data_IF_781836920880
#
_entry.id   IF_781836920880
#
_cell.length_a   1.000
_cell.length_b   1.000
_cell.length_c   1.000
_cell.angle_alpha   90.00
_cell.angle_beta   90.00
_cell.angle_gamma   90.00
#
_symmetry.space_group_name_H-M   'P 1'
#
loop_
_entity.id
_entity.type
_entity.pdbx_description
1 polymer ?
#
# COMPACT_ATOMS: atom_id res chain seq x y z
N UNK A 1 21.67 -77.35 -14.65
CA UNK A 1 20.46 -76.80 -14.21
C UNK A 1 21.12 -75.62 -13.67
N UNK A 2 20.11 -74.26 -14.32
CA UNK A 2 20.60 -73.31 -13.90
C UNK A 2 20.27 -72.52 -13.16
N UNK A 3 20.42 -71.65 -11.99
CA UNK A 3 19.79 -71.06 -10.87
C UNK A 3 19.87 -69.51 -11.22
N UNK A 4 19.42 -69.02 -12.21
CA UNK A 4 19.33 -67.53 -11.95
C UNK A 4 18.69 -66.81 -10.71
N UNK A 5 19.61 -65.88 -10.01
CA UNK A 5 19.20 -65.01 -9.12
C UNK A 5 18.28 -64.09 -9.49
N UNK A 6 17.81 -63.61 -9.30
CA UNK A 6 16.65 -62.41 -9.75
C UNK A 6 16.65 -61.20 -8.79
N UNK A 7 17.64 -60.33 -8.65
CA UNK A 7 17.83 -58.97 -7.91
C UNK A 7 16.72 -58.20 -8.57
N UNK A 8 15.87 -58.04 -7.56
CA UNK A 8 14.81 -56.83 -7.23
C UNK A 8 15.21 -55.94 -6.80
N UNK A 9 15.65 -54.83 -7.69
CA UNK A 9 15.96 -53.21 -7.70
C UNK A 9 14.33 -52.89 -7.46
N UNK A 10 14.50 -52.76 -6.01
CA UNK A 10 12.84 -51.31 -5.03
C UNK A 10 13.30 -50.05 -5.86
N UNK A 11 12.64 -49.76 -7.11
CA UNK A 11 12.20 -48.34 -7.84
C UNK A 11 11.38 -47.26 -6.52
N UNK A 12 12.11 -46.44 -5.70
CA UNK A 12 11.41 -45.67 -5.22
C UNK A 12 11.14 -44.55 -5.85
N UNK A 13 9.82 -44.11 -6.10
CA UNK A 13 9.17 -42.91 -5.95
C UNK A 13 9.39 -42.16 -5.68
N UNK A 14 10.68 -40.74 -5.63
CA UNK A 14 10.63 -39.43 -5.29
C UNK A 14 9.12 -38.82 -5.67
N UNK A 15 7.92 -38.67 -5.02
CA UNK A 15 6.83 -37.42 -4.93
C UNK A 15 7.96 -36.48 -4.88
N UNK A 16 8.28 -35.52 -5.96
CA UNK A 16 8.52 -34.40 -5.46
C UNK A 16 7.30 -33.66 -5.55
N UNK A 17 7.09 -33.30 -4.37
CA UNK A 17 5.73 -32.22 -4.48
C UNK A 17 6.13 -30.91 -4.37
N UNK A 18 4.71 -30.51 -5.61
CA UNK A 18 5.61 -29.00 -6.25
C UNK A 18 5.01 -28.43 -5.17
N UNK A 19 5.94 -27.93 -4.32
CA UNK A 19 5.52 -26.69 -3.62
C UNK A 19 4.98 -25.78 -4.19
N UNK A 20 3.58 -25.44 -4.85
CA UNK A 20 2.81 -24.30 -5.22
C UNK A 20 3.63 -22.93 -4.51
N UNK A 21 4.12 -22.07 -5.35
CA UNK A 21 4.71 -20.94 -4.60
C UNK A 21 3.40 -19.96 -3.69
N UNK A 22 3.50 -19.83 -2.45
CA UNK A 22 2.36 -19.51 -1.54
C UNK A 22 2.58 -18.19 -1.91
N UNK A 23 1.50 -17.96 -2.89
CA UNK A 23 1.08 -16.46 -3.12
C UNK A 23 2.17 -15.52 -2.50
N UNK A 24 2.36 -14.87 -2.94
CA UNK A 24 3.34 -13.66 -2.83
C UNK A 24 2.77 -12.82 -2.10
N UNK A 25 3.40 -12.64 -0.70
CA UNK A 25 2.73 -11.28 -0.12
C UNK A 25 2.78 -10.16 -1.37
N UNK A 26 1.51 -9.14 -1.10
CA UNK A 26 1.63 -8.09 -2.49
C UNK A 26 3.19 -7.87 -2.64
N UNK A 27 3.38 -7.42 -4.26
CA UNK A 27 4.68 -6.88 -4.45
C UNK A 27 5.70 -5.66 -3.89
N UNK A 28 6.32 -5.97 -3.56
CA UNK A 28 7.25 -4.67 -2.95
C UNK A 28 8.46 -4.70 -4.33
N UNK A 29 8.16 -3.13 -4.30
CA UNK A 29 9.24 -2.34 -5.51
C UNK A 29 9.98 -1.76 -4.93
N UNK A 30 10.88 -1.31 -6.02
CA UNK A 30 12.00 -0.64 -5.77
C UNK A 30 11.87 0.97 -6.65
N UNK A 31 10.72 1.38 -5.97
CA UNK A 31 11.19 2.46 -6.51
C UNK A 31 11.41 3.42 -6.59
N UNK A 32 12.18 4.20 -7.33
CA UNK A 32 13.38 5.60 -7.38
C UNK A 32 12.92 6.48 -6.55
N UNK A 33 14.33 6.88 -6.68
CA UNK A 33 13.94 8.46 -5.57
C UNK A 33 13.42 9.22 -6.40
N UNK A 34 12.71 10.23 -6.36
CA UNK A 34 11.75 11.14 -6.55
C UNK A 34 13.05 12.34 -6.79
N UNK A 35 13.04 12.58 -8.27
CA UNK A 35 13.77 13.69 -9.03
C UNK A 35 13.63 14.99 -8.54
N UNK A 36 12.27 15.07 -8.75
CA UNK A 36 11.54 16.61 -7.80
C UNK A 36 11.09 16.21 -6.17
N UNK A 37 12.70 17.26 -5.77
CA UNK A 37 11.90 17.48 -3.97
C UNK A 37 11.16 18.42 -4.06
N UNK A 38 10.19 18.11 -3.01
CA UNK A 38 8.42 18.69 -2.66
C UNK A 38 9.25 20.25 -1.89
N UNK A 39 8.84 21.15 -2.24
CA UNK A 39 8.89 22.31 -1.56
C UNK A 39 8.18 22.42 -0.47
N UNK A 40 8.04 22.33 0.32
CA UNK A 40 6.92 22.50 1.20
C UNK A 40 7.06 23.62 2.59
N UNK A 41 6.18 24.04 2.61
CA UNK A 41 6.40 25.76 3.83
C UNK A 41 6.31 24.58 4.91
N UNK A 42 6.43 26.08 6.37
CA UNK A 42 6.25 25.75 7.61
C UNK A 42 5.28 24.88 7.80
N UNK A 43 5.09 23.77 8.86
CA UNK A 43 3.84 23.51 10.07
C UNK A 43 3.62 22.40 9.30
N UNK A 44 2.57 21.21 9.34
CA UNK A 44 1.94 20.61 9.39
C UNK A 44 1.40 20.20 7.68
N UNK A 45 1.65 18.92 7.30
CA UNK A 45 1.03 18.89 5.70
C UNK A 45 0.11 17.97 5.77
N UNK A 46 -0.71 17.74 4.80
CA UNK A 46 -1.71 16.63 4.45
C UNK A 46 -1.34 16.16 3.13
N UNK A 47 -1.40 14.71 2.79
CA UNK A 47 -1.16 14.27 2.33
C UNK A 47 -3.03 12.76 1.87
N UNK A 48 -3.22 12.80 0.99
CA UNK A 48 -4.38 12.09 0.76
C UNK A 48 -3.74 10.37 -0.19
N UNK A 49 -4.13 9.24 0.21
CA UNK A 49 -3.43 8.05 -0.91
C UNK A 49 -4.60 7.58 -1.13
N UNK A 50 -4.77 6.33 -2.00
CA UNK A 50 -5.42 5.65 -2.03
C UNK A 50 -4.79 4.24 -2.81
N UNK A 51 -4.53 3.18 -2.23
CA UNK A 51 -3.91 2.01 -3.34
C UNK A 51 -4.19 0.99 -2.24
N UNK A 52 -5.44 0.62 -2.32
CA UNK A 52 -5.71 -0.93 -1.80
C UNK A 52 -6.63 -0.88 -0.73
N UNK A 53 -7.19 -1.92 0.05
CA UNK A 53 -7.14 -1.72 1.75
C UNK A 53 -6.28 -0.75 2.32
N UNK A 54 -7.35 -0.03 2.98
CA UNK A 54 -7.20 1.49 3.79
C UNK A 54 -6.65 0.55 5.27
N UNK A 55 -6.26 -0.92 5.60
CA UNK A 55 -5.81 -0.97 6.69
C UNK A 55 -4.03 -1.16 7.03
N UNK A 56 -3.78 -2.02 5.38
CA UNK A 56 -2.26 -2.04 5.34
C UNK A 56 -1.56 -0.31 4.61
N UNK A 57 -2.08 0.49 4.37
CA UNK A 57 -2.09 2.27 3.67
C UNK A 57 -1.74 2.77 5.54
N UNK A 58 -2.56 2.95 6.13
CA UNK A 58 -2.78 3.27 7.46
C UNK A 58 -1.59 2.87 8.52
N UNK A 59 -1.71 1.42 8.49
CA UNK A 59 -0.56 0.63 8.95
C UNK A 59 0.78 0.66 8.66
N UNK A 60 1.13 0.93 6.91
CA UNK A 60 2.02 1.51 6.71
C UNK A 60 2.72 2.70 7.54
N UNK A 61 1.77 3.96 6.84
CA UNK A 61 2.07 5.24 7.06
C UNK A 61 2.18 5.33 8.79
N UNK A 62 1.46 4.92 9.98
CA UNK A 62 1.74 4.82 11.05
C UNK A 62 2.85 4.30 11.59
N UNK A 63 3.94 3.39 10.99
CA UNK A 63 4.88 3.46 11.18
C UNK A 63 6.19 4.26 10.18
N UNK A 64 5.86 5.38 9.81
CA UNK A 64 6.85 6.55 9.40
C UNK A 64 7.12 7.60 9.97
N UNK A 65 8.07 7.84 10.56
CA UNK A 65 8.64 9.03 10.89
C UNK A 65 8.56 10.19 10.49
N UNK A 66 8.10 11.28 11.58
CA UNK A 66 7.86 12.44 10.77
C UNK A 66 6.40 12.30 10.36
N UNK A 67 5.52 10.80 10.24
CA UNK A 67 3.75 11.26 10.01
C UNK A 67 3.02 11.38 11.86
N UNK A 68 2.25 12.58 11.80
CA UNK A 68 1.68 12.56 12.88
C UNK A 68 0.47 12.04 13.23
N UNK A 69 -0.28 12.08 11.89
CA UNK A 69 -1.69 11.55 12.02
C UNK A 69 -2.02 9.99 10.64
N UNK A 70 -2.75 9.56 10.84
CA UNK A 70 -2.91 8.51 9.72
C UNK A 70 -4.05 7.80 9.51
N UNK A 71 -4.97 8.44 9.27
CA UNK A 71 -6.96 8.23 9.62
C UNK A 71 -7.06 7.38 8.08
N UNK A 72 -7.67 6.46 8.25
CA UNK A 72 -8.56 5.33 7.30
C UNK A 72 -9.46 6.05 6.58
N UNK A 73 -9.93 6.36 5.58
CA UNK A 73 -11.32 6.72 5.05
C UNK A 73 -11.71 6.48 4.17
N UNK A 74 -12.82 7.24 3.50
CA UNK A 74 -13.10 7.58 1.80
C UNK A 74 -13.05 8.72 1.04
N UNK A 75 -12.57 8.79 -0.38
CA UNK A 75 -12.58 9.77 -0.83
C UNK A 75 -13.02 9.55 -2.36
N UNK A 76 -13.85 10.49 -3.06
CA UNK A 76 -13.82 10.78 -4.21
C UNK A 76 -15.61 10.57 -4.72
N UNK A 77 -16.21 9.91 -3.71
CA UNK A 77 -17.74 9.78 -3.24
C UNK A 77 -18.54 11.24 -3.41
N UNK A 78 -19.53 10.96 -2.60
CA UNK A 78 -20.77 11.41 -2.13
C UNK A 78 -21.06 11.73 -1.00
N UNK A 79 -21.33 12.49 0.03
CA UNK A 79 -21.72 12.59 1.53
C UNK A 79 -22.55 11.30 1.94
N UNK A 80 -24.07 10.77 1.53
CA UNK A 80 -24.60 10.04 1.51
C UNK A 80 -24.32 8.08 1.19
N UNK A 81 -23.59 8.06 0.95
CA UNK A 81 -22.58 7.06 0.39
C UNK A 81 -21.47 6.61 0.98
N UNK A 82 -20.65 7.68 1.67
CA UNK A 82 -19.37 7.36 2.86
C UNK A 82 -19.89 6.62 3.71
N UNK A 83 -20.04 4.99 3.68
CA UNK A 83 -19.84 4.17 4.46
C UNK A 83 -19.70 2.66 4.52
N UNK A 84 -18.74 2.37 5.35
CA UNK A 84 -18.21 0.57 4.33
C UNK A 84 -19.32 -0.17 4.15
N UNK A 85 -20.30 -0.37 4.17
CA UNK A 85 -21.52 -1.20 4.09
C UNK A 85 -22.14 -0.93 2.84
N UNK A 86 -22.05 0.86 2.28
CA UNK A 86 -21.94 1.00 0.82
C UNK A 86 -21.01 0.95 0.09
N UNK A 87 -19.54 1.30 0.44
CA UNK A 87 -18.81 1.37 -0.35
C UNK A 87 -17.95 -0.07 -0.81
N UNK A 88 -18.21 -0.91 -0.09
CA UNK A 88 -17.88 -2.41 -0.15
C UNK A 88 -18.50 -2.61 -1.78
N UNK A 89 -19.88 -2.06 -2.34
CA UNK A 89 -20.56 -2.82 -3.46
C UNK A 89 -19.68 -2.25 -4.34
N UNK A 90 -19.02 -1.32 -4.14
CA UNK A 90 -18.09 -0.76 -5.36
C UNK A 90 -18.50 0.17 -6.43
N UNK A 91 -19.82 0.77 -6.36
CA UNK A 91 -20.70 1.69 -6.90
C UNK A 91 -20.56 3.24 -6.15
N UNK A 92 -19.92 3.35 -5.37
CA UNK A 92 -20.26 4.34 -4.93
C UNK A 92 -19.14 6.07 -5.33
N UNK A 93 -18.66 5.50 -6.02
CA UNK A 93 -17.27 6.07 -6.38
C UNK A 93 -15.97 6.49 -5.52
N UNK A 94 -16.07 5.93 -4.34
CA UNK A 94 -15.19 6.37 -3.17
C UNK A 94 -14.20 5.42 -3.53
N UNK A 95 -12.61 5.69 -2.69
CA UNK A 95 -11.85 4.54 -3.26
C UNK A 95 -11.70 5.02 -1.49
N UNK A 96 -11.25 3.49 -0.64
CA UNK A 96 -10.31 3.67 0.40
C UNK A 96 -8.90 4.75 0.22
N UNK A 97 -8.84 5.20 1.20
CA UNK A 97 -7.92 6.29 1.04
C UNK A 97 -7.50 6.35 2.67
N UNK A 98 -5.97 6.87 2.88
CA UNK A 98 -5.83 7.29 4.15
C UNK A 98 -5.22 8.67 4.09
N UNK A 99 -5.81 9.67 4.92
CA UNK A 99 -5.40 10.81 4.90
C UNK A 99 -4.21 11.02 5.83
N UNK A 100 -2.79 11.40 5.54
CA UNK A 100 -1.82 11.45 6.48
C UNK A 100 -1.28 12.70 6.42
N UNK A 101 -1.37 13.40 8.16
CA UNK A 101 -0.70 14.25 8.26
C UNK A 101 1.05 14.32 9.09
N UNK A 102 1.43 14.77 8.16
CA UNK A 102 3.34 14.45 8.54
C UNK A 102 3.71 16.21 8.50
N UNK A 103 5.14 15.90 9.01
CA UNK A 103 6.11 16.88 9.10
C UNK A 103 7.14 16.97 8.22
N UNK A 104 6.88 17.85 7.75
CA UNK A 104 7.94 18.18 5.77
C UNK A 104 9.26 18.26 6.43
N UNK A 105 9.48 18.77 7.26
CA UNK A 105 11.22 18.81 8.21
C UNK A 105 11.55 17.06 8.38
N UNK A 106 10.77 16.51 8.97
CA UNK A 106 11.26 14.51 8.78
C UNK A 106 10.66 14.07 7.84
N UNK A 107 10.41 14.05 7.18
CA UNK A 107 9.27 13.16 6.00
C UNK A 107 8.68 14.55 4.97
N UNK A 108 9.26 13.99 3.54
CA UNK A 108 8.34 15.03 2.53
C UNK A 108 7.61 14.53 1.51
N UNK A 109 6.92 15.06 1.15
CA UNK A 109 5.77 14.60 0.36
C UNK A 109 6.61 13.53 -0.89
N UNK A 110 7.73 14.17 -1.49
CA UNK A 110 8.59 12.95 -2.46
C UNK A 110 8.43 11.67 -2.02
N UNK A 111 8.67 11.84 -0.40
CA UNK A 111 9.09 10.55 0.69
C UNK A 111 8.23 9.21 0.61
N UNK A 112 7.34 10.32 0.91
CA UNK A 112 5.94 9.55 1.31
C UNK A 112 5.31 8.85 -0.24
N UNK A 113 6.14 9.61 -1.34
CA UNK A 113 5.42 9.41 -2.80
C UNK A 113 6.05 7.87 -2.73
N UNK A 114 7.54 7.89 -2.52
CA UNK A 114 8.38 6.66 -2.81
C UNK A 114 7.79 5.54 -1.91
N UNK A 115 7.55 5.18 -0.26
CA UNK A 115 6.99 4.78 0.31
C UNK A 115 5.90 4.04 -0.25
N UNK A 116 4.74 4.71 -0.53
CA UNK A 116 3.71 4.84 -1.25
C UNK A 116 3.93 3.33 -2.33
N UNK A 117 4.42 3.86 -2.99
CA UNK A 117 4.89 2.95 -4.51
C UNK A 117 6.00 1.40 -4.24
N UNK A 118 6.92 1.82 -3.13
CA UNK A 118 7.70 0.77 -2.86
C UNK A 118 7.11 -0.18 -2.18
N UNK A 119 6.19 -0.35 -0.97
CA UNK A 119 5.47 -1.04 -0.43
C UNK A 119 4.14 -0.97 0.11
N UNK A 120 3.17 -0.16 -0.79
CA UNK A 120 2.22 0.07 -0.38
C UNK A 120 1.37 -0.44 -1.67
N UNK A 121 1.45 0.27 -3.02
CA UNK A 121 0.69 -0.23 -4.00
C UNK A 121 1.46 -0.51 -5.46
N UNK A 122 1.02 -1.16 -5.97
CA UNK A 122 1.72 -1.89 -7.51
C UNK A 122 0.49 -0.69 -8.18
N UNK A 123 0.90 0.39 -9.00
CA UNK A 123 0.78 1.45 -9.63
C UNK A 123 0.26 1.11 -11.05
N UNK A 124 0.30 -0.08 -11.27
CA UNK A 124 -0.01 -1.26 -12.52
C UNK A 124 -1.05 -1.56 -12.82
N UNK A 125 -2.02 -2.07 -11.42
CA UNK A 125 -3.06 -2.79 -11.32
C UNK A 125 -4.21 -1.79 -11.03
N UNK A 126 -5.54 -1.99 -12.02
CA UNK A 126 -6.45 -1.29 -12.47
C UNK A 126 -7.63 -1.58 -11.44
N UNK A 127 -7.79 -0.85 -10.59
CA UNK A 127 -9.36 -1.33 -9.94
C UNK A 127 -8.64 -2.04 -8.94
N UNK A 128 -7.81 -2.82 -8.35
CA UNK A 128 -7.56 -3.58 -7.21
C UNK A 128 -6.23 -3.48 -6.32
N UNK A 129 -5.97 -4.09 -5.69
CA UNK A 129 -4.47 -4.16 -4.94
C UNK A 129 -4.19 -5.50 -4.38
N UNK A 130 -3.54 -6.22 -4.59
CA UNK A 130 -3.34 -7.95 -4.13
C UNK A 130 -4.41 -8.94 -4.26
N UNK A 131 -5.30 -8.96 -2.90
CA UNK A 131 -6.22 -9.82 -2.91
C UNK A 131 -7.49 -9.04 -3.52
N UNK A 132 -8.00 -7.41 -3.17
CA UNK A 132 -8.80 -7.09 -3.03
C UNK A 132 -9.07 -6.28 -4.29
N UNK A 133 -10.41 -7.05 -4.65
CA UNK A 133 -10.45 -6.02 -6.63
C UNK A 133 -12.12 -5.03 -6.30
N UNK A 134 -12.07 -4.02 -7.14
CA UNK A 134 -13.15 -3.29 -6.92
C UNK A 134 -12.59 -1.47 -7.14
N UNK A 135 -13.39 -1.14 -7.84
CA UNK A 135 -13.22 0.60 -8.03
C UNK A 135 -12.74 0.94 -6.60
N UNK A 136 -13.18 0.76 -5.71
CA UNK A 136 -13.12 1.18 -4.25
C UNK A 136 -11.46 1.22 -3.99
N UNK A 137 -10.97 0.09 -4.23
CA UNK A 137 -9.21 -0.43 -4.24
C UNK A 137 -8.35 0.28 -5.01
N UNK A 138 -8.35 1.29 -6.05
CA UNK A 138 -8.49 1.70 -6.53
C UNK A 138 -7.05 2.25 -6.24
N UNK A 139 -5.97 2.41 -6.78
CA UNK A 139 -4.47 3.44 -6.61
C UNK A 139 -5.04 4.67 -7.14
N UNK A 140 -4.63 5.81 -6.10
CA UNK A 140 -4.90 7.18 -6.59
C UNK A 140 -3.77 8.00 -5.92
N UNK A 141 -3.61 8.87 -6.42
CA UNK A 141 -3.21 10.52 -5.67
C UNK A 141 -3.31 11.40 -5.82
N UNK A 142 -3.89 12.60 -4.62
CA UNK A 142 -4.88 12.88 -4.09
C UNK A 142 -4.21 14.18 -3.98
N UNK A 143 -3.72 16.02 -4.86
CA UNK A 143 -2.97 16.35 -3.91
C UNK A 143 -4.18 17.33 -3.66
N UNK A 144 -3.46 18.05 -2.30
CA UNK A 144 -4.29 19.56 -1.79
C UNK A 144 -4.09 20.31 -2.01
N UNK A 145 -2.50 20.72 -2.95
CA UNK A 145 -2.51 21.74 -3.38
C UNK A 145 -1.30 21.77 -4.48
N UNK A 146 -0.78 23.23 -5.23
CA UNK A 146 -0.20 23.04 -6.79
C UNK A 146 0.74 22.17 -6.64
N UNK A 147 1.97 22.56 -5.20
CA UNK A 147 3.11 21.70 -5.36
C UNK A 147 3.49 20.07 -4.94
N UNK A 148 1.88 19.42 -4.24
CA UNK A 148 1.48 18.13 -4.41
C UNK A 148 1.43 17.08 -5.61
N UNK A 149 0.64 18.49 -6.25
CA UNK A 149 0.13 18.08 -7.77
C UNK A 149 1.12 17.83 -8.75
N UNK A 150 2.28 19.18 -8.58
CA UNK A 150 3.84 19.06 -9.37
C UNK A 150 4.93 18.14 -9.44
N UNK A 151 4.45 17.51 -7.94
CA UNK A 151 5.35 16.06 -7.38
C UNK A 151 4.91 15.17 -8.24
N UNK A 152 3.87 14.76 -7.32
CA UNK A 152 3.18 13.51 -7.99
C UNK A 152 3.19 13.44 -9.62
N UNK A 153 2.77 14.41 -9.88
CA UNK A 153 2.72 14.62 -11.57
C UNK A 153 4.38 13.97 -12.40
N UNK A 154 5.45 14.56 -11.29
CA UNK A 154 6.50 14.09 -12.01
C UNK A 154 6.82 13.14 -11.56
N UNK A 155 6.43 12.59 -10.57
CA UNK A 155 7.00 11.68 -10.25
C UNK A 155 6.25 10.06 -10.91
N UNK A 156 5.08 10.40 -11.35
CA UNK A 156 4.55 9.30 -12.19
C UNK A 156 4.97 8.99 -13.15
N UNK A 157 5.78 10.20 -14.01
CA UNK A 157 6.36 10.13 -15.23
C UNK A 157 7.70 9.44 -14.98
N UNK A 158 8.13 9.87 -13.78
CA UNK A 158 9.51 9.05 -13.84
C UNK A 158 9.32 7.96 -13.60
N UNK A 159 8.85 7.52 -12.63
CA UNK A 159 8.37 5.80 -12.24
C UNK A 159 7.88 5.36 -13.82
N UNK A 160 7.18 6.01 -14.52
CA UNK A 160 7.00 5.10 -15.85
C UNK A 160 7.99 5.38 -16.78
N UNK A 161 9.26 5.70 -16.83
CA UNK A 161 10.46 6.18 -17.55
C UNK A 161 12.03 4.57 -16.75
N UNK A 162 11.47 4.43 -15.50
CA UNK A 162 12.43 3.81 -14.47
C UNK A 162 12.48 2.38 -14.82
N UNK A 163 11.97 1.85 -15.83
CA UNK A 163 12.12 0.09 -15.77
C UNK A 163 11.79 -0.90 -15.02
N UNK A 164 10.96 -0.09 -13.36
CA UNK A 164 11.40 -0.62 -12.24
C UNK A 164 9.75 -1.79 -12.54
N UNK A 165 8.49 -1.01 -13.10
CA UNK A 165 7.53 -2.04 -13.59
C UNK A 165 7.41 -2.15 -15.27
N UNK A 166 7.14 -3.32 -15.37
CA UNK A 166 6.96 -3.94 -16.78
C UNK A 166 5.56 -3.86 -17.40
N UNK A 167 4.63 -3.05 -16.45
CA UNK A 167 3.90 -2.81 -17.32
C UNK A 167 3.32 -1.41 -16.93
N UNK A 168 2.06 -0.38 -17.89
CA UNK A 168 1.63 1.03 -17.87
C UNK A 168 1.31 1.36 -16.32
N UNK A 169 1.97 2.58 -15.69
CA UNK A 169 1.48 2.72 -14.03
C UNK A 169 -0.08 3.47 -15.09
N UNK A 170 -1.12 3.05 -14.09
CA UNK A 170 -2.29 3.36 -14.04
C UNK A 170 -3.02 4.12 -12.84
N UNK A 171 -2.12 4.51 -11.91
CA UNK A 171 -2.76 5.17 -10.50
C UNK A 171 -3.00 6.62 -11.22
N UNK A 172 -4.18 7.05 -10.56
CA UNK A 172 -4.28 8.70 -11.19
C UNK A 172 -4.36 9.49 -10.32
N UNK A 173 -3.90 10.66 -10.81
CA UNK A 173 -4.20 12.47 -10.09
C UNK A 173 -5.50 12.55 -9.90
N UNK A 174 -6.47 12.37 -8.76
CA UNK A 174 -7.51 12.98 -8.57
C UNK A 174 -7.74 14.28 -8.00
N UNK A 175 -8.60 14.69 -8.87
CA UNK A 175 -8.96 16.33 -8.04
C UNK A 175 -9.21 16.01 -6.07
N UNK A 176 -9.09 16.99 -5.37
CA UNK A 176 -9.22 16.74 -3.96
C UNK A 176 -10.69 16.76 -3.89
N UNK A 177 -11.75 16.02 -2.93
CA UNK A 177 -12.84 16.63 -2.75
C UNK A 177 -12.97 16.01 -1.34
N UNK A 178 -13.91 16.35 -0.46
CA UNK A 178 -14.47 16.37 0.86
C UNK A 178 -13.93 14.39 1.28
N UNK A 179 -13.17 14.69 2.22
CA UNK A 179 -12.80 13.22 2.54
C UNK A 179 -13.74 12.42 3.89
N UNK A 180 -13.79 11.46 3.97
CA UNK A 180 -14.95 11.29 4.93
C UNK A 180 -14.32 10.02 6.07
N UNK A 181 -13.67 10.45 7.07
CA UNK A 181 -13.54 9.37 8.08
C UNK A 181 -14.09 7.94 8.05
N UNK A 182 -13.41 6.97 7.73
CA UNK A 182 -13.75 5.64 7.87
C UNK A 182 -14.25 5.33 9.59
N UNK A 183 -15.49 4.27 10.23
CA UNK A 183 -15.70 3.98 10.95
C UNK A 183 -14.69 3.81 12.17
N UNK A 184 -15.04 4.23 13.30
CA UNK A 184 -13.65 3.80 14.40
C UNK A 184 -13.28 2.36 14.90
N UNK A 185 -14.28 1.58 14.44
CA UNK A 185 -13.79 0.15 13.99
C UNK A 185 -12.48 -0.31 12.70
N UNK A 186 -12.65 0.61 11.92
CA UNK A 186 -11.43 0.71 10.86
C UNK A 186 -10.42 1.23 10.82
N UNK A 187 -10.30 1.79 12.14
CA UNK A 187 -8.79 2.98 12.56
C UNK A 187 -7.59 2.07 13.34
N UNK A 188 -7.13 1.85 13.35
CA UNK A 188 -6.05 1.49 14.17
C UNK A 188 -6.12 -0.04 13.61
N UNK A 189 -6.74 -0.55 12.47
CA UNK A 189 -7.47 -2.19 12.60
C UNK A 189 -6.40 -3.20 12.59
N UNK A 190 -4.50 -2.66 11.96
CA UNK A 190 -3.87 -3.53 12.43
C UNK A 190 -2.95 -3.35 13.52
N UNK A 191 -3.04 -2.88 14.52
CA UNK A 191 -2.77 -2.24 15.63
C UNK A 191 -3.48 -3.30 16.99
N UNK A 192 -5.06 -3.07 16.70
CA UNK A 192 -5.83 -3.59 17.44
C UNK A 192 -6.15 -4.91 17.32
N UNK A 193 -5.74 -5.48 15.60
CA UNK A 193 -6.27 -6.72 15.25
C UNK A 193 -4.58 -7.35 14.70
N UNK A 194 -3.62 -7.50 15.79
CA UNK A 194 -2.29 -8.10 14.78
C UNK A 194 -2.47 -9.14 14.73
N UNK A 195 -3.13 -10.26 14.75
CA UNK A 195 -3.11 -11.73 14.31
C UNK A 195 -4.23 -11.81 13.52
N UNK A 196 -5.46 -10.69 13.04
CA UNK A 196 -5.77 -11.10 12.38
C UNK A 196 -5.25 -11.79 10.87
N UNK A 197 -5.76 -13.14 10.23
CA UNK A 197 -5.19 -13.46 8.86
C UNK A 197 -4.78 -12.72 8.23
N UNK A 198 -6.06 -11.65 7.24
CA UNK A 198 -5.78 -10.69 6.47
C UNK A 198 -4.34 -9.72 6.61
N UNK A 199 -4.17 -9.45 8.14
CA UNK A 199 -3.01 -8.10 7.98
C UNK A 199 -1.87 -9.54 8.28
N UNK A 200 -1.94 -10.71 8.80
CA UNK A 200 -0.84 -11.44 8.78
C UNK A 200 -0.11 -11.85 7.42
N UNK A 201 -1.35 -12.05 6.17
CA UNK A 201 -0.56 -12.14 5.13
C UNK A 201 -0.41 -11.66 4.16
N UNK A 202 -1.05 -9.84 4.50
CA UNK A 202 -0.61 -9.04 3.26
C UNK A 202 -0.18 -7.69 3.79
N UNK A 203 -1.11 -7.37 4.97
CA UNK A 203 -0.50 -5.91 5.46
C UNK A 203 0.57 -5.79 6.44
N UNK A 204 1.05 -6.67 7.44
CA UNK A 204 2.39 -7.14 7.80
C UNK A 204 3.80 -7.37 7.47
N UNK A 205 3.28 -7.87 6.01
CA UNK A 205 4.68 -7.62 4.92
C UNK A 205 4.96 -6.48 4.64
N UNK A 206 3.98 -5.89 4.35
CA UNK A 206 4.18 -4.09 3.99
C UNK A 206 4.62 -3.57 5.00
N UNK A 207 4.68 -3.73 6.60
CA UNK A 207 5.35 -2.63 7.01
C UNK A 207 6.91 -3.26 7.31
N UNK A 208 7.22 -4.60 7.03
CA UNK A 208 8.51 -5.25 7.12
C UNK A 208 9.11 -4.93 5.97
N UNK A 209 8.91 -4.58 4.72
CA UNK A 209 9.27 -4.13 3.63
C UNK A 209 9.76 -2.56 4.10
N UNK A 210 9.01 -1.83 4.92
CA UNK A 210 8.99 -0.57 4.86
C UNK A 210 10.70 -0.58 6.35
N UNK A 211 10.08 -1.42 6.91
CA UNK A 211 11.70 -1.39 7.94
C UNK A 211 12.62 -1.41 6.99
N UNK A 212 12.78 -2.62 6.36
CA UNK A 212 13.76 -2.90 5.85
C UNK A 212 14.68 -2.21 4.68
N UNK A 213 13.63 -1.59 3.51
CA UNK A 213 13.87 -0.48 2.70
C UNK A 213 13.90 0.75 2.77
N UNK A 214 13.45 1.24 4.71
CA UNK A 214 13.38 2.55 4.98
C UNK A 214 13.69 2.73 6.57
N UNK A 215 14.73 2.33 6.53
CA UNK A 215 15.15 2.37 8.15
C UNK A 215 15.15 3.23 8.96
N UNK A 216 15.81 4.53 7.59
CA UNK A 216 15.94 5.82 8.41
C UNK A 216 14.47 6.54 8.98
N UNK A 217 13.48 5.85 7.74
CA UNK A 217 11.99 6.60 7.64
C UNK A 217 11.08 5.79 8.76
N UNK A 218 11.56 4.26 9.08
CA UNK A 218 11.10 3.60 10.11
C UNK A 218 10.61 3.62 11.31
N UNK A 219 9.83 4.18 11.99
CA UNK A 219 9.69 3.57 13.70
C UNK A 219 8.82 2.37 14.39
N UNK A 220 9.51 1.90 15.58
CA UNK A 220 9.12 0.59 15.64
C UNK A 220 7.66 0.78 16.12
N UNK A 221 7.01 1.70 16.98
CA UNK A 221 5.88 1.93 17.77
C UNK A 221 4.83 2.20 16.40
N UNK A 222 3.68 1.70 16.58
CA UNK A 222 2.47 2.24 15.61
C UNK A 222 1.92 3.96 16.23
N UNK A 223 1.94 4.47 15.63
CA UNK A 223 1.25 5.97 15.97
C UNK A 223 -0.24 5.63 16.15
N UNK A 224 -1.11 5.62 16.89
CA UNK A 224 -2.15 5.92 16.93
C UNK A 224 -2.70 7.61 17.26
N UNK A 225 -3.91 7.78 16.58
CA UNK A 225 -4.79 8.84 16.34
C UNK A 225 -5.64 9.45 17.52
N UNK A 226 -4.99 10.41 18.35
CA UNK A 226 -5.32 10.59 19.80
C UNK A 226 -4.76 10.02 20.93
N UNK A 227 -4.06 9.16 20.96
CA UNK A 227 -3.09 8.96 21.84
C UNK A 227 -1.32 9.60 22.70
#
# INVERSE_FOLDING_TARGET
MRKSAMALAALSLAVTGCASPAFAAEEVFDAPAAKRIAKEGTGLKTAIFAGGCFWGVEGVFSHVKGVKSAVAGYHGGAAGNASYSKIITGTTNHAEAVKITYDPYVVRYDELLRIFFSVVADPTLKNRQGPDVGAHYRSALVPLNAEQKAVATAYLKQMGQSGVWNKPIVTKIEAHRKFYPAETYHQDFMAKNPRHGYIMRWDKPKVSALKAKFPRDYRSSFLRDGA
#
